data_IF_138423573706
#
_entry.id   IF_138423573706
#
_cell.length_a   1.000
_cell.length_b   1.000
_cell.length_c   1.000
_cell.angle_alpha   90.00
_cell.angle_beta   90.00
_cell.angle_gamma   90.00
#
_symmetry.space_group_name_H-M   'P 1'
#
loop_
_entity.id
_entity.type
_entity.pdbx_description
1 polymer ?
#
# COMPACT_ATOMS: atom_id res chain seq x y z
N UNK A 1 -14.84 1.25 9.42
CA UNK A 1 -14.91 0.13 10.78
C UNK A 1 -14.78 1.36 11.76
N UNK A 2 -13.51 1.41 12.38
CA UNK A 2 -13.98 2.09 13.46
C UNK A 2 -14.34 3.23 13.84
N UNK A 3 -14.17 4.10 12.14
CA UNK A 3 -14.87 5.64 12.35
C UNK A 3 -16.55 5.17 11.19
N UNK A 4 -17.02 4.28 11.42
CA UNK A 4 -18.29 4.02 10.78
C UNK A 4 -17.93 3.76 9.37
N UNK A 5 -17.26 3.90 8.37
CA UNK A 5 -16.89 3.04 7.34
C UNK A 5 -17.25 1.87 6.70
N UNK A 6 -18.43 1.17 5.80
CA UNK A 6 -18.40 -0.13 5.91
C UNK A 6 -17.06 -0.47 4.39
N UNK A 7 -16.58 -1.13 5.58
CA UNK A 7 -15.51 -1.96 4.64
C UNK A 7 -15.08 -3.38 4.18
N UNK A 8 -14.80 -3.20 2.94
CA UNK A 8 -14.73 -4.51 2.04
C UNK A 8 -12.76 -4.83 2.20
N UNK A 9 -12.60 -6.02 2.36
CA UNK A 9 -11.37 -6.61 2.44
C UNK A 9 -11.22 -8.06 1.91
N UNK A 10 -9.86 -7.84 0.92
CA UNK A 10 -9.92 -8.39 -0.02
C UNK A 10 -8.18 -8.52 -0.19
N UNK A 11 -8.32 -10.40 -0.05
CA UNK A 11 -6.86 -10.83 -0.47
C UNK A 11 -7.08 -11.97 -0.59
N UNK A 12 -6.24 -12.58 -1.68
CA UNK A 12 -5.73 -13.72 -2.24
C UNK A 12 -5.65 -15.26 -1.74
N UNK A 13 -4.90 -14.83 -0.32
CA UNK A 13 -4.72 -15.81 0.40
C UNK A 13 -5.52 -16.01 1.69
N UNK A 14 -6.21 -17.49 1.47
CA UNK A 14 -7.52 -17.56 3.12
C UNK A 14 -6.89 -17.24 4.24
N UNK A 15 -5.30 -18.30 4.21
CA UNK A 15 -4.46 -18.07 5.55
C UNK A 15 -4.35 -16.71 6.27
N UNK A 16 -4.04 -15.87 5.18
CA UNK A 16 -4.16 -14.40 5.58
C UNK A 16 -5.14 -14.11 6.17
N UNK A 17 -6.46 -14.39 5.47
CA UNK A 17 -7.63 -13.74 5.97
C UNK A 17 -8.38 -14.37 7.44
N UNK A 18 -7.96 -15.83 7.33
CA UNK A 18 -7.95 -16.55 8.77
C UNK A 18 -7.63 -15.16 9.46
N UNK A 19 -6.55 -14.91 9.54
CA UNK A 19 -5.73 -14.22 10.86
C UNK A 19 -6.53 -12.54 10.31
N UNK A 20 -6.66 -12.21 9.97
CA UNK A 20 -7.67 -11.28 9.94
C UNK A 20 -9.04 -11.36 10.56
N UNK A 21 -9.74 -12.52 10.64
CA UNK A 21 -11.14 -12.37 11.18
C UNK A 21 -10.62 -12.87 12.72
N UNK A 22 -9.45 -13.32 12.85
CA UNK A 22 -9.41 -13.64 14.26
C UNK A 22 -9.24 -11.95 14.95
N UNK A 23 -8.14 -11.06 13.91
CA UNK A 23 -8.11 -9.67 14.21
C UNK A 23 -9.24 -8.99 14.42
N UNK A 24 -10.04 -9.08 13.30
CA UNK A 24 -11.34 -8.34 13.41
C UNK A 24 -12.50 -8.16 15.02
N UNK A 25 -12.33 -10.09 15.15
CA UNK A 25 -13.08 -10.24 16.35
C UNK A 25 -12.70 -10.20 17.59
N UNK A 26 -10.91 -9.91 17.35
CA UNK A 26 -10.33 -9.62 18.85
C UNK A 26 -10.51 -7.57 19.23
N UNK A 27 -10.76 -6.95 18.20
CA UNK A 27 -10.93 -5.53 18.11
C UNK A 27 -12.28 -5.13 17.91
N UNK A 28 -12.95 -5.92 18.10
CA UNK A 28 -14.95 -5.60 17.75
C UNK A 28 -14.95 -4.83 16.49
N UNK A 29 -14.19 -5.09 15.46
CA UNK A 29 -14.42 -4.23 14.33
C UNK A 29 -15.05 -4.92 13.14
N UNK A 30 -15.79 -4.56 11.82
CA UNK A 30 -16.48 -5.57 10.96
C UNK A 30 -15.88 -4.87 9.91
N UNK A 31 -15.99 -5.64 8.71
CA UNK A 31 -15.77 -6.03 7.02
C UNK A 31 -16.38 -7.11 6.59
N UNK A 32 -16.43 -6.64 5.52
CA UNK A 32 -16.66 -7.81 4.60
C UNK A 32 -15.24 -8.73 4.13
N UNK A 33 -15.38 -9.72 4.68
CA UNK A 33 -13.97 -10.54 4.31
C UNK A 33 -14.38 -11.22 2.61
N UNK A 34 -13.33 -11.12 1.41
CA UNK A 34 -13.18 -11.47 0.16
C UNK A 34 -12.53 -12.00 0.28
N UNK A 35 -12.16 -13.41 -0.47
CA UNK A 35 -11.14 -14.43 -0.98
C UNK A 35 -11.02 -14.29 -2.54
N UNK A 36 -10.06 -12.91 -2.42
CA UNK A 36 -9.83 -13.32 -4.24
C UNK A 36 -8.99 -12.50 -4.75
N UNK A 37 -8.52 -12.97 -5.94
CA UNK A 37 -6.95 -12.01 -6.70
C UNK A 37 -7.26 -10.75 -6.95
N UNK A 38 -6.69 -9.27 -6.33
CA UNK A 38 -7.49 -8.46 -6.49
C UNK A 38 -7.35 -7.55 -8.03
N UNK A 39 -6.68 -8.27 -8.86
CA UNK A 39 -6.37 -8.05 -10.56
C UNK A 39 -7.64 -8.55 -10.81
N UNK A 40 -8.75 -9.40 -10.66
CA UNK A 40 -9.66 -9.93 -11.04
C UNK A 40 -10.67 -9.48 -10.33
N UNK A 41 -10.97 -9.07 -8.90
CA UNK A 41 -11.78 -8.95 -7.86
C UNK A 41 -13.02 -7.93 -8.98
N UNK A 42 -13.95 -7.97 -9.07
CA UNK A 42 -15.55 -7.01 -9.44
C UNK A 42 -15.89 -6.99 -8.17
N UNK A 43 -16.91 -5.28 -8.09
CA UNK A 43 -17.61 -4.87 -7.33
C UNK A 43 -18.11 -3.71 -7.91
N UNK A 44 -19.05 -2.97 -7.30
CA UNK A 44 -19.47 -1.67 -7.04
C UNK A 44 -18.18 -0.66 -6.83
N UNK A 45 -18.12 0.46 -7.32
CA UNK A 45 -16.81 1.56 -7.13
C UNK A 45 -17.17 1.58 -5.83
N UNK A 46 -16.02 2.08 -5.20
CA UNK A 46 -15.82 2.47 -3.97
C UNK A 46 -14.98 3.76 -3.56
N UNK A 47 -15.67 4.57 -2.35
CA UNK A 47 -15.38 5.67 -2.18
C UNK A 47 -14.06 6.29 -1.44
N UNK A 48 -13.60 5.37 -1.74
CA UNK A 48 -11.80 5.40 -1.33
C UNK A 48 -11.20 3.66 -1.54
N UNK A 49 -9.84 3.80 -1.48
CA UNK A 49 -9.31 2.29 -1.66
C UNK A 49 -7.84 2.34 -1.03
N UNK A 50 -7.86 1.73 -0.29
CA UNK A 50 -5.95 1.74 0.87
C UNK A 50 -6.09 0.35 -0.11
N UNK A 51 -4.33 0.72 -1.12
CA UNK A 51 -4.27 -0.37 -1.83
C UNK A 51 -2.47 -0.76 -1.19
N UNK A 52 -2.45 -1.80 -0.12
CA UNK A 52 -1.29 -2.34 0.61
C UNK A 52 -0.66 -3.21 -0.56
N UNK A 53 0.50 -2.93 -1.48
CA UNK A 53 0.34 -3.90 -2.39
C UNK A 53 1.84 -4.63 -2.10
N UNK A 54 1.60 -5.79 -2.46
CA UNK A 54 2.86 -7.01 -2.22
C UNK A 54 4.05 -6.37 -2.70
N UNK A 55 5.05 -6.08 -2.27
CA UNK A 55 6.46 -6.00 -2.46
C UNK A 55 7.37 -6.80 -1.62
N UNK A 56 8.72 -6.28 -2.05
CA UNK A 56 10.35 -6.93 -2.21
C UNK A 56 10.60 -7.10 -0.37
N UNK A 57 9.58 -5.84 0.39
CA UNK A 57 9.93 -6.08 2.00
C UNK A 57 11.10 -5.47 2.39
N UNK A 58 12.01 -4.71 1.78
CA UNK A 58 13.46 -4.05 2.00
C UNK A 58 12.97 -2.90 3.16
N UNK A 59 12.20 -2.54 3.48
CA UNK A 59 11.97 -1.84 4.12
C UNK A 59 11.79 -2.46 5.31
N UNK A 60 11.68 -3.58 6.01
CA UNK A 60 11.34 -4.51 6.90
C UNK A 60 12.87 -4.82 7.25
N UNK A 61 14.37 -4.55 6.62
CA UNK A 61 15.67 -5.29 7.18
C UNK A 61 15.96 -4.68 8.01
N UNK A 62 15.45 -4.01 8.99
CA UNK A 62 16.00 -3.95 10.69
C UNK A 62 15.20 -5.24 11.30
N UNK A 63 13.86 -5.70 11.35
CA UNK A 63 13.32 -7.24 11.66
C UNK A 63 13.53 -8.43 11.05
N UNK A 64 13.95 -8.02 9.88
CA UNK A 64 13.89 -9.08 9.25
C UNK A 64 15.21 -9.01 7.93
N UNK A 65 16.65 -9.33 8.60
CA UNK A 65 17.74 -8.66 7.52
C UNK A 65 17.89 -9.69 6.97
N UNK A 66 17.47 -10.90 6.90
CA UNK A 66 17.45 -12.36 5.88
C UNK A 66 16.86 -11.54 4.48
N UNK A 67 15.65 -10.69 4.38
CA UNK A 67 15.15 -10.22 3.26
C UNK A 67 16.57 -10.01 2.34
N UNK A 68 17.78 -9.14 2.71
CA UNK A 68 18.79 -8.72 1.81
C UNK A 68 19.24 -9.76 1.36
N UNK A 69 19.22 -11.11 1.34
CA UNK A 69 19.96 -12.24 1.11
C UNK A 69 19.36 -12.84 0.03
N UNK A 70 18.18 -12.87 0.55
CA UNK A 70 16.43 -13.43 -0.03
C UNK A 70 16.15 -12.62 -1.49
N UNK A 71 16.48 -11.71 -1.67
CA UNK A 71 15.61 -10.53 -2.71
C UNK A 71 16.57 -10.30 -3.63
N UNK A 72 16.42 -10.66 -4.53
CA UNK A 72 16.98 -9.99 -6.01
C UNK A 72 17.00 -9.00 -7.17
N UNK A 73 17.51 -8.44 -7.70
CA UNK A 73 16.38 -7.51 -8.49
C UNK A 73 15.77 -7.53 -9.80
N UNK A 74 15.70 -8.89 -10.11
CA UNK A 74 14.27 -9.42 -10.72
C UNK A 74 13.14 -9.43 -9.97
N UNK A 75 13.11 -9.94 -9.10
CA UNK A 75 12.25 -10.29 -8.01
C UNK A 75 11.07 -8.64 -7.69
N UNK A 76 12.47 -8.04 -7.40
CA UNK A 76 11.82 -6.51 -7.29
C UNK A 76 11.03 -5.92 -8.20
N UNK A 77 11.70 -6.10 -9.60
CA UNK A 77 11.05 -5.53 -10.95
C UNK A 77 9.57 -6.61 -11.40
N UNK A 78 9.72 -7.65 -11.15
CA UNK A 78 7.98 -8.13 -10.94
C UNK A 78 7.43 -7.89 -9.78
N UNK A 79 7.54 -7.27 -8.70
CA UNK A 79 7.22 -6.92 -7.86
C UNK A 79 6.23 -5.48 -8.24
N UNK A 80 7.37 -4.70 -8.45
CA UNK A 80 6.96 -3.18 -9.51
C UNK A 80 5.81 -3.05 -10.13
N UNK A 81 5.75 -4.58 -11.11
CA UNK A 81 5.12 -4.58 -12.49
C UNK A 81 3.82 -5.00 -12.01
N UNK A 82 3.55 -6.40 -10.78
CA UNK A 82 2.37 -6.53 -10.40
C UNK A 82 1.84 -5.27 -9.18
N UNK A 83 2.61 -4.44 -8.85
CA UNK A 83 2.54 -2.80 -8.02
C UNK A 83 1.38 -2.08 -9.06
N UNK A 84 1.91 -1.98 -10.18
CA UNK A 84 1.28 -1.03 -11.80
C UNK A 84 0.18 -1.65 -11.68
N UNK A 85 0.10 -3.11 -12.31
CA UNK A 85 -1.09 -3.57 -12.31
C UNK A 85 -2.35 -3.57 -11.56
N UNK A 86 -1.70 -4.05 -10.19
CA UNK A 86 -2.71 -3.55 -8.94
C UNK A 86 -3.48 -2.21 -9.14
N UNK A 87 -2.70 -1.29 -9.12
CA UNK A 87 -3.24 0.35 -9.23
C UNK A 87 -3.95 0.32 -10.51
N UNK A 88 -3.61 -0.36 -11.67
CA UNK A 88 -4.83 -0.21 -12.48
C UNK A 88 -6.02 -0.97 -12.85
N UNK A 89 -5.69 -1.83 -11.89
CA UNK A 89 -6.88 -2.21 -11.40
C UNK A 89 -8.17 -1.52 -10.19
N UNK A 90 -7.59 -1.31 -9.19
CA UNK A 90 -8.03 0.05 -8.13
C UNK A 90 -9.04 0.58 -8.95
N UNK A 91 -7.85 1.13 -10.30
CA UNK A 91 -8.50 2.27 -11.00
C UNK A 91 -10.37 1.83 -11.15
N UNK A 92 -10.33 0.89 -11.70
CA UNK A 92 -11.85 0.33 -11.95
C UNK A 92 -12.91 0.35 -10.80
N UNK A 93 -12.36 0.17 -9.48
CA UNK A 93 -13.15 0.11 -8.42
C UNK A 93 -13.40 1.23 -8.22
N UNK A 94 -12.91 2.05 -8.42
CA UNK A 94 -12.84 3.83 -7.40
C UNK A 94 -14.16 4.55 -8.25
N UNK A 95 -14.71 4.86 -7.56
CA UNK A 95 -15.75 6.07 -8.28
C UNK A 95 -14.84 7.42 -8.85
N UNK A 96 -15.32 8.22 -9.86
CA UNK A 96 -14.57 8.97 -10.60
C UNK A 96 -14.15 10.17 -8.83
N UNK A 97 -12.95 10.51 -8.81
CA UNK A 97 -12.42 11.67 -7.71
C UNK A 97 -12.30 11.16 -6.61
N UNK A 98 -12.60 9.61 -6.54
CA UNK A 98 -12.43 9.04 -5.31
C UNK A 98 -10.67 8.93 -4.89
N UNK A 99 -9.93 8.31 -4.11
CA UNK A 99 -8.77 8.73 -3.60
C UNK A 99 -8.40 7.29 -3.43
N UNK A 100 -7.52 6.92 -4.47
CA UNK A 100 -6.47 5.45 -3.80
C UNK A 100 -5.04 6.18 -2.63
N UNK A 101 -4.80 5.35 -1.95
CA UNK A 101 -3.82 5.31 -1.12
C UNK A 101 -2.84 4.11 -1.47
N UNK A 102 -1.61 4.40 -2.35
CA UNK A 102 -0.97 3.15 -2.17
C UNK A 102 0.09 3.03 -1.41
N UNK A 103 0.78 1.90 -0.89
CA UNK A 103 1.22 1.57 0.08
C UNK A 103 2.30 0.80 -0.10
N UNK A 104 3.85 0.35 0.20
CA UNK A 104 4.30 -0.48 0.17
C UNK A 104 5.56 -0.53 1.38
N UNK A 105 6.18 -1.30 1.90
CA UNK A 105 7.21 -1.33 2.97
C UNK A 105 8.53 -1.60 2.16
N UNK A 106 8.74 -1.38 0.97
CA UNK A 106 10.13 -1.39 -0.27
C UNK A 106 10.72 -0.06 0.49
N UNK A 107 11.65 -0.04 0.29
CA UNK A 107 12.81 1.27 -0.01
C UNK A 107 13.38 1.24 -1.53
N UNK A 108 13.14 0.21 -2.42
CA UNK A 108 13.68 -0.16 -3.80
C UNK A 108 12.69 1.44 -4.41
N UNK A 109 13.52 1.95 -5.12
CA UNK A 109 13.03 2.89 -6.15
C UNK A 109 12.23 2.23 -6.62
N UNK A 110 12.06 1.18 -7.52
CA UNK A 110 11.15 0.60 -8.62
C UNK A 110 9.95 0.65 -7.91
N UNK A 111 9.83 -0.04 -6.83
CA UNK A 111 8.85 0.21 -5.87
C UNK A 111 8.12 1.21 -5.48
N UNK A 112 6.99 1.70 -4.76
CA UNK A 112 6.92 2.63 -4.47
C UNK A 112 7.14 4.48 -5.70
N UNK A 113 8.09 4.51 -5.67
CA UNK A 113 8.66 6.10 -6.61
C UNK A 113 7.85 5.15 -8.09
N UNK A 114 8.47 4.86 -8.06
CA UNK A 114 8.64 4.07 -9.73
C UNK A 114 7.46 3.98 -10.07
N UNK A 115 6.40 3.22 -8.94
CA UNK A 115 4.99 2.61 -9.51
C UNK A 115 4.48 3.99 -9.71
N UNK A 116 4.47 4.99 -9.05
CA UNK A 116 3.69 5.96 -9.00
C UNK A 116 3.96 7.16 -9.93
N UNK A 117 4.87 6.87 -10.18
CA UNK A 117 5.14 7.46 -11.85
C UNK A 117 5.14 7.25 -13.11
N UNK A 118 5.11 5.55 -12.68
CA UNK A 118 3.94 5.15 -14.16
C UNK A 118 2.75 5.42 -13.85
N UNK A 119 2.00 5.75 -12.88
CA UNK A 119 0.62 5.54 -12.16
C UNK A 119 0.07 6.99 -13.03
N UNK A 120 0.88 8.17 -12.80
CA UNK A 120 0.78 9.64 -13.23
C UNK A 120 0.57 9.77 -14.87
N UNK A 121 1.75 8.71 -15.55
CA UNK A 121 1.68 8.60 -17.10
C UNK A 121 0.48 8.16 -17.53
N UNK A 122 -0.53 7.35 -16.23
CA UNK A 122 -1.42 6.71 -16.55
C UNK A 122 -2.76 7.53 -16.54
N UNK A 123 -2.70 8.81 -16.65
CA UNK A 123 -4.21 9.63 -15.93
C UNK A 123 -4.57 9.17 -14.38
N UNK A 124 -3.39 8.84 -13.44
CA UNK A 124 -3.47 9.51 -11.93
C UNK A 124 -2.91 10.76 -11.90
N UNK A 125 -3.75 11.82 -10.88
CA UNK A 125 -2.95 13.05 -10.38
C UNK A 125 -2.83 12.56 -8.62
N UNK A 126 -1.44 12.87 -8.45
CA UNK A 126 -0.72 12.72 -7.23
C UNK A 126 -1.48 14.21 -6.34
N UNK A 127 -1.69 14.12 -5.08
CA UNK A 127 -2.17 14.94 -3.83
C UNK A 127 -1.62 14.56 -2.68
N UNK A 128 -1.28 15.83 -2.09
CA UNK A 128 -1.02 15.62 -0.48
C UNK A 128 -1.77 14.65 0.20
N UNK A 129 -0.71 14.17 0.60
CA UNK A 129 -1.51 13.48 1.75
C UNK A 129 -1.71 14.31 3.14
N UNK A 130 -2.68 13.53 3.88
CA UNK A 130 -2.85 14.62 5.10
C UNK A 130 -2.07 15.24 6.07
N UNK A 131 -2.13 16.25 6.90
CA UNK A 131 -1.73 17.07 7.74
C UNK A 131 -1.36 16.14 8.75
N UNK A 132 -1.96 15.10 9.23
CA UNK A 132 -1.76 14.01 10.71
C UNK A 132 -0.21 13.09 10.71
N UNK A 133 0.16 13.32 9.18
CA UNK A 133 1.74 12.39 8.66
C UNK A 133 2.65 13.48 9.04
N UNK A 134 3.50 13.40 10.30
CA UNK A 134 4.95 13.95 10.02
C UNK A 134 5.56 14.44 9.34
N UNK A 135 5.41 15.52 9.36
CA UNK A 135 5.99 16.54 8.06
C UNK A 135 7.96 16.38 7.47
N UNK A 136 8.56 15.55 8.53
CA UNK A 136 9.81 15.00 8.54
C UNK A 136 9.56 13.53 7.72
N UNK A 137 8.67 13.56 7.24
CA UNK A 137 8.12 11.64 6.43
C UNK A 137 7.50 12.13 5.12
N UNK A 138 7.55 13.52 5.23
CA UNK A 138 6.78 13.92 3.34
C UNK A 138 7.88 14.46 2.53
N UNK A 139 8.12 13.13 1.23
CA UNK A 139 8.70 13.67 0.40
C UNK A 139 8.84 14.95 -0.48
N UNK A 140 9.36 15.50 -1.10
CA UNK A 140 9.07 16.85 -1.86
C UNK A 140 7.94 16.90 -2.72
N UNK A 141 8.23 15.69 -3.23
CA UNK A 141 6.53 15.40 -4.12
C UNK A 141 5.55 15.51 -3.46
N UNK A 142 5.49 15.47 -2.13
CA UNK A 142 3.87 15.00 -1.28
C UNK A 142 3.79 13.78 -0.60
N UNK A 143 4.58 12.48 -1.27
CA UNK A 143 4.55 11.46 -0.90
C UNK A 143 4.44 11.38 0.61
N UNK A 144 4.29 9.90 1.14
CA UNK A 144 5.17 9.22 2.51
C UNK A 144 6.15 8.70 2.51
N UNK A 145 7.34 9.07 3.30
CA UNK A 145 8.60 7.75 3.24
C UNK A 145 9.29 7.66 4.41
N UNK A 146 9.55 6.62 4.79
CA UNK A 146 10.25 6.27 6.10
C UNK A 146 11.59 5.80 6.18
N UNK A 147 12.38 5.30 6.86
CA UNK A 147 13.61 4.81 7.01
C UNK A 147 14.24 4.48 7.87
N UNK A 148 14.98 3.41 8.19
CA UNK A 148 15.66 3.16 9.14
C UNK A 148 16.38 4.16 10.13
N UNK A 149 17.05 5.07 9.50
CA UNK A 149 17.76 6.23 10.12
C UNK A 149 16.65 7.46 10.69
N UNK A 150 15.56 7.12 10.41
CA UNK A 150 14.14 8.07 11.57
C UNK A 150 14.40 7.67 12.69
N UNK A 151 13.94 8.12 13.99
CA UNK A 151 14.08 8.59 15.09
C UNK A 151 15.13 7.03 16.08
N UNK A 152 16.07 7.10 15.62
CA UNK A 152 17.42 6.73 16.04
C UNK A 152 17.07 6.23 17.83
N UNK A 153 16.76 7.46 18.03
CA UNK A 153 16.73 7.23 19.64
C UNK A 153 15.85 6.63 20.42
N UNK A 154 14.78 5.86 19.50
CA UNK A 154 14.13 5.06 19.94
C UNK A 154 13.75 3.94 19.29
N UNK A 155 15.32 3.42 18.70
CA UNK A 155 15.57 2.34 17.95
C UNK A 155 15.78 2.34 16.08
N UNK A 156 15.37 3.46 15.68
CA UNK A 156 14.74 3.68 14.60
C UNK A 156 13.46 2.62 13.75
N UNK A 157 13.32 3.07 12.54
CA UNK A 157 12.32 3.00 12.41
C UNK A 157 12.20 2.15 10.91
N UNK A 158 10.80 1.12 10.48
CA UNK A 158 11.04 0.42 9.31
C UNK A 158 10.87 1.53 8.35
N UNK A 159 11.41 0.60 7.00
CA UNK A 159 11.12 1.46 5.91
C UNK A 159 9.74 1.63 5.30
N UNK A 160 8.74 2.41 4.51
CA UNK A 160 7.83 2.41 3.99
C UNK A 160 7.74 3.77 3.59
N UNK A 161 6.53 3.52 2.37
CA UNK A 161 6.13 4.54 1.27
C UNK A 161 4.66 4.13 0.95
N UNK A 162 4.41 5.67 0.96
CA UNK A 162 2.76 5.83 0.81
C UNK A 162 2.24 7.09 -0.31
N UNK A 163 1.70 7.12 -0.80
CA UNK A 163 1.17 7.94 -1.63
C UNK A 163 -0.28 8.22 -1.66
N UNK A 164 -0.98 9.07 -1.85
CA UNK A 164 -2.25 9.56 -2.60
C UNK A 164 -2.32 9.73 -3.85
N UNK A 165 -3.51 9.22 -4.46
CA UNK A 165 -3.67 9.15 -6.23
C UNK A 165 -5.30 9.24 -6.45
N UNK A 166 -5.42 10.30 -6.95
CA UNK A 166 -7.15 10.54 -7.34
C UNK A 166 -7.04 10.24 -9.32
N UNK A 167 -7.92 10.14 -9.50
CA UNK A 167 -8.53 9.52 -11.09
C UNK A 167 -9.85 10.53 -11.19
N UNK A 168 -9.14 11.42 -12.40
CA UNK A 168 -11.10 12.38 -13.22
C UNK A 168 -11.25 10.95 -13.85
#
# INVERSE_FOLDING_TARGET
AAAGAHVTAVDKSEARLKRLRENLARTKLEAEVICADALQFKAEPFDAILLDAPCSSTGTLRRHPDVAWLRRPTDVRALAELQSQLVAAAAKLLKPGAPLIYAVCSLEPEEGPGVVAEALKNGWRREPLSDAIPAEFITPEGDMRTHPGFWPEIGGLDGFYAARLLRS
#
